data_IF_397745847351
#
_entry.id   IF_397745847351
#
_cell.length_a   1.000
_cell.length_b   1.000
_cell.length_c   1.000
_cell.angle_alpha   90.00
_cell.angle_beta   90.00
_cell.angle_gamma   90.00
#
_symmetry.space_group_name_H-M   'P 1'
#
loop_
_entity.id
_entity.type
_entity.pdbx_description
1 polymer ?
#
# COMPACT_ATOMS: atom_id res chain seq x y z
N UNK A 1 -21.59 2.32 8.80
CA UNK A 1 -20.47 2.88 8.25
C UNK A 1 -20.71 3.36 6.91
N UNK A 2 -20.28 4.87 7.05
CA UNK A 2 -20.30 6.15 6.33
C UNK A 2 -19.24 6.29 5.61
N UNK A 3 -19.29 6.45 3.83
CA UNK A 3 -18.40 6.20 2.95
C UNK A 3 -17.24 6.74 3.25
N UNK A 4 -17.11 7.99 3.94
CA UNK A 4 -15.35 8.55 4.44
C UNK A 4 -15.03 7.54 5.66
N UNK A 5 -15.72 6.69 6.34
CA UNK A 5 -15.43 6.12 7.63
C UNK A 5 -14.50 4.67 6.86
N UNK A 6 -15.48 4.12 5.95
CA UNK A 6 -14.63 2.79 4.75
C UNK A 6 -13.57 3.04 3.98
N UNK A 7 -13.72 4.42 3.57
CA UNK A 7 -12.15 4.75 2.59
C UNK A 7 -10.71 4.99 3.99
N UNK A 8 -11.07 5.19 5.12
CA UNK A 8 -10.44 5.57 6.32
C UNK A 8 -9.75 4.72 6.37
N UNK A 9 -10.37 3.36 6.95
CA UNK A 9 -10.58 1.88 7.07
C UNK A 9 -9.45 1.71 6.18
N UNK A 10 -9.63 1.36 4.30
CA UNK A 10 -8.85 1.09 3.35
C UNK A 10 -7.86 1.73 3.61
N UNK A 11 -7.41 3.05 3.69
CA UNK A 11 -6.42 3.69 3.40
C UNK A 11 -5.29 3.03 4.77
N UNK A 12 -6.27 3.31 6.05
CA UNK A 12 -5.17 2.01 6.98
C UNK A 12 -4.81 1.29 7.00
N UNK A 13 -5.93 0.21 5.94
CA UNK A 13 -5.28 -1.07 5.79
C UNK A 13 -3.95 -0.88 4.92
N UNK A 14 -4.16 -0.67 3.42
CA UNK A 14 -3.05 -0.10 3.11
C UNK A 14 -2.07 0.08 2.93
N UNK A 15 -1.63 1.48 3.58
CA UNK A 15 -1.00 2.37 4.31
C UNK A 15 0.17 1.10 5.41
N UNK A 16 -0.66 -0.05 6.09
CA UNK A 16 0.09 -0.72 7.10
C UNK A 16 -0.52 -0.27 8.21
N UNK A 17 -0.85 0.58 8.58
CA UNK A 17 -1.85 1.66 9.68
C UNK A 17 -2.72 0.92 10.80
N UNK A 18 -3.34 -0.23 9.82
CA UNK A 18 -4.56 -0.55 10.71
C UNK A 18 -4.03 -1.49 11.37
N UNK A 19 -4.90 -1.39 13.32
CA UNK A 19 -4.40 -2.14 14.08
C UNK A 19 -4.68 -3.47 13.64
N UNK A 20 -3.61 -4.32 14.37
CA UNK A 20 -3.16 -5.68 13.77
C UNK A 20 -4.29 -7.01 14.25
N UNK A 21 -5.39 -6.63 15.36
CA UNK A 21 -6.27 -7.29 15.11
C UNK A 21 -7.96 -7.00 14.02
N UNK A 22 -8.09 -6.04 13.59
CA UNK A 22 -9.09 -5.44 12.43
C UNK A 22 -8.32 -5.76 11.56
N UNK A 23 -6.58 -5.39 10.98
CA UNK A 23 -6.52 -6.42 9.98
C UNK A 23 -6.39 -7.97 9.80
N UNK A 24 -6.53 -9.16 11.23
CA UNK A 24 -6.72 -9.80 10.80
C UNK A 24 -8.03 -10.62 10.65
N UNK A 25 -8.73 -9.80 11.12
CA UNK A 25 -10.54 -9.79 10.52
C UNK A 25 -10.26 -9.32 9.03
N UNK A 26 -10.22 -8.18 8.74
CA UNK A 26 -9.91 -7.98 7.51
C UNK A 26 -9.75 -9.06 6.40
N UNK A 27 -8.66 -9.10 6.80
CA UNK A 27 -8.31 -10.68 6.00
C UNK A 27 -8.91 -11.94 5.74
N UNK A 28 -9.43 -12.21 6.78
CA UNK A 28 -10.37 -13.59 6.92
C UNK A 28 -11.69 -12.81 5.93
N UNK A 29 -11.99 -11.92 6.06
CA UNK A 29 -13.19 -11.63 4.98
C UNK A 29 -12.53 -11.17 3.93
N UNK A 30 -11.56 -10.88 3.19
CA UNK A 30 -11.10 -10.84 2.01
C UNK A 30 -11.14 -12.26 1.68
N UNK A 31 -10.62 -13.29 2.43
CA UNK A 31 -10.53 -14.72 1.88
C UNK A 31 -11.81 -15.39 1.52
N UNK A 32 -13.04 -14.89 1.85
CA UNK A 32 -14.15 -15.15 1.54
C UNK A 32 -15.07 -14.72 0.52
N UNK A 33 -14.63 -13.39 0.27
CA UNK A 33 -15.63 -12.08 -0.36
C UNK A 33 -14.63 -11.87 -1.23
N UNK A 34 -15.27 -12.17 -2.56
CA UNK A 34 -13.99 -11.87 -4.16
C UNK A 34 -14.76 -10.32 -4.52
N UNK A 35 -16.21 -10.27 -4.19
CA UNK A 35 -16.29 -8.23 -4.15
C UNK A 35 -15.27 -7.91 -3.94
N UNK A 36 -15.35 -8.00 -1.97
CA UNK A 36 -14.48 -7.12 -1.64
C UNK A 36 -13.03 -7.05 -2.14
N UNK A 37 -12.35 -8.49 -2.32
CA UNK A 37 -11.32 -8.37 -2.67
C UNK A 37 -10.64 -7.53 -3.96
N UNK A 38 -11.88 -7.88 -4.96
CA UNK A 38 -12.20 -7.00 -6.66
C UNK A 38 -12.02 -5.58 -6.08
N UNK A 39 -12.42 -5.17 -5.01
CA UNK A 39 -12.81 -3.37 -4.67
C UNK A 39 -11.89 -2.92 -4.30
N UNK A 40 -11.13 -3.84 -3.32
CA UNK A 40 -9.60 -3.37 -2.50
C UNK A 40 -8.72 -3.54 -3.64
N UNK A 41 -8.47 -4.45 -5.03
CA UNK A 41 -7.65 -3.83 -5.64
C UNK A 41 -7.67 -3.06 -6.96
N UNK A 42 -8.93 -2.37 -7.20
CA UNK A 42 -9.38 -1.08 -7.71
C UNK A 42 -9.06 0.14 -6.45
N UNK A 43 -9.03 -0.06 -5.47
CA UNK A 43 -9.22 1.04 -4.62
C UNK A 43 -7.23 1.44 -4.57
N UNK A 44 -6.62 0.24 -4.73
CA UNK A 44 -5.34 0.33 -4.87
C UNK A 44 -4.61 0.80 -6.23
N UNK A 45 -5.85 1.01 -6.87
CA UNK A 45 -5.03 0.99 -8.44
C UNK A 45 -5.41 2.45 -8.88
N UNK A 46 -6.64 3.43 -8.05
CA UNK A 46 -7.19 4.52 -7.86
C UNK A 46 -5.65 5.23 -6.78
N UNK A 47 -5.04 4.73 -5.69
CA UNK A 47 -4.03 5.28 -4.97
C UNK A 47 -3.23 5.22 -5.77
N UNK A 48 -2.75 4.42 -6.46
CA UNK A 48 -1.13 4.14 -7.16
C UNK A 48 -0.96 5.52 -8.79
N UNK A 49 -3.07 5.04 -8.85
CA UNK A 49 -2.89 6.91 -10.01
C UNK A 49 -2.83 8.21 -9.51
N UNK A 50 -3.46 8.05 -8.25
CA UNK A 50 -3.51 9.44 -7.67
C UNK A 50 -2.08 9.62 -7.44
N UNK A 51 -1.39 8.53 -6.67
CA UNK A 51 0.59 9.03 -6.62
C UNK A 51 1.31 9.65 -7.66
N UNK A 52 0.70 8.81 -8.83
CA UNK A 52 0.89 9.00 -9.90
C UNK A 52 1.26 10.55 -10.51
N UNK A 53 -0.03 10.96 -10.26
CA UNK A 53 -0.73 12.25 -11.33
C UNK A 53 -0.31 13.43 -10.18
N UNK A 54 0.11 12.91 -8.52
CA UNK A 54 1.01 13.84 -8.03
C UNK A 54 1.94 14.18 -7.85
N UNK A 55 3.16 13.33 -8.90
CA UNK A 55 4.76 12.93 -8.64
C UNK A 55 5.26 12.89 -7.79
N UNK A 56 4.50 11.89 -6.72
CA UNK A 56 5.11 11.46 -5.82
C UNK A 56 5.47 9.90 -6.33
N UNK A 57 5.11 9.37 -7.27
CA UNK A 57 5.42 7.80 -8.02
C UNK A 57 6.24 8.40 -9.06
N UNK A 58 7.57 9.21 -9.60
CA UNK A 58 8.49 8.87 -10.59
C UNK A 58 9.10 7.80 -10.60
N UNK A 59 9.45 7.10 -11.57
CA UNK A 59 10.27 6.25 -12.34
C UNK A 59 11.75 6.81 -12.05
N UNK A 60 11.67 7.97 -12.03
CA UNK A 60 13.20 8.92 -12.27
C UNK A 60 13.52 8.50 -10.76
N UNK A 61 14.81 8.17 -10.71
CA UNK A 61 15.67 7.95 -9.59
C UNK A 61 16.29 9.44 -9.28
N UNK A 62 16.23 9.51 -7.99
CA UNK A 62 17.09 10.73 -7.95
C UNK A 62 18.31 10.92 -8.65
N UNK A 63 18.99 12.47 -8.86
CA UNK A 63 20.76 12.22 -9.55
C UNK A 63 21.46 11.51 -8.81
N UNK A 64 21.60 11.57 -7.44
CA UNK A 64 22.48 11.48 -6.08
C UNK A 64 21.82 10.52 -4.85
N UNK A 65 21.93 9.47 -5.44
CA UNK A 65 21.79 8.25 -4.35
C UNK A 65 22.82 7.69 -4.02
N UNK A 66 23.32 7.83 -2.87
CA UNK A 66 24.36 7.16 -1.77
C UNK A 66 24.52 5.88 -2.03
N UNK A 67 26.02 5.94 -2.12
CA UNK A 67 26.25 4.70 -2.64
C UNK A 67 26.07 3.60 -1.22
N UNK A 68 26.33 4.13 0.21
CA UNK A 68 26.01 3.24 0.71
C UNK A 68 24.54 2.94 1.00
N UNK A 69 23.51 3.59 0.91
CA UNK A 69 22.28 3.33 0.63
C UNK A 69 21.80 1.55 -0.41
N UNK A 70 22.78 1.81 -1.43
CA UNK A 70 22.68 0.81 -2.41
C UNK A 70 23.11 -0.15 -2.11
N UNK A 71 24.94 -0.11 -1.25
CA UNK A 71 25.39 -1.60 -0.54
C UNK A 71 24.28 -1.99 0.03
N UNK A 72 23.70 -1.07 1.23
CA UNK A 72 23.05 -1.49 2.64
C UNK A 72 21.84 -2.45 2.16
N UNK A 73 21.19 -1.80 0.62
CA UNK A 73 19.90 -2.66 0.10
C UNK A 73 20.03 -3.92 -0.51
N UNK A 74 21.27 -3.69 -0.91
CA UNK A 74 21.65 -4.86 -1.61
C UNK A 74 22.15 -6.21 -0.74
N UNK A 75 22.92 -5.85 0.65
CA UNK A 75 23.14 -6.40 1.50
C UNK A 75 21.88 -7.17 2.16
N UNK A 76 20.65 -6.49 2.63
CA UNK A 76 19.28 -6.95 3.22
C UNK A 76 19.05 -8.02 2.18
N UNK A 77 18.93 -7.73 0.88
CA UNK A 77 17.99 -8.54 -0.20
C UNK A 77 19.20 -9.93 -0.13
N UNK A 78 20.42 -10.40 -0.03
CA UNK A 78 21.28 -11.76 0.02
C UNK A 78 20.87 -12.36 1.41
N UNK A 79 20.17 -11.61 2.13
CA UNK A 79 20.09 -12.78 3.53
C UNK A 79 18.42 -13.19 3.10
#
# INVERSE_FOLDING_TARGET
>A
MKCRELAEFLMDYVSGELPEENRAHFEFHLSRCRNCHEYLAQYESTVKAGRIACGELSDELPADIPEDLVKAVLAARKL
#
